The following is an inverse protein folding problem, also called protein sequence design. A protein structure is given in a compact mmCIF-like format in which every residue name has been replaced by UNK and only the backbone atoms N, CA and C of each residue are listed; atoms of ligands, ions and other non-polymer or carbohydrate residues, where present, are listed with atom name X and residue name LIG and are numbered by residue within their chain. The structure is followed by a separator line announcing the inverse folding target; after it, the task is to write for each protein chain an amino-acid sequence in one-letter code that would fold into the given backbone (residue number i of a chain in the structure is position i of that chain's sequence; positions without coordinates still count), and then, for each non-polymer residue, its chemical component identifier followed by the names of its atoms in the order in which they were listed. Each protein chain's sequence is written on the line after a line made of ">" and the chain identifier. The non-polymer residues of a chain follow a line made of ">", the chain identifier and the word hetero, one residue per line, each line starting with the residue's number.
data_IF_781940865832
#
_entry.id   IF_781940865832
#
_cell.length_a   1.000
_cell.length_b   1.000
_cell.length_c   1.000
_cell.angle_alpha   90.00
_cell.angle_beta   90.00
_cell.angle_gamma   90.00
#
_symmetry.space_group_name_H-M   'P 1'
#
loop_
_entity.id
_entity.type
_entity.pdbx_description
1 polymer ?
#
# COMPACT_ATOMS: atom_id res chain seq x y z
N UNK A 1 -4.84 4.58 -16.81
CA UNK A 1 -3.43 5.72 -17.00
C UNK A 1 -2.49 5.56 -15.67
N UNK A 2 -1.99 5.10 -16.30
CA UNK A 2 -0.08 4.44 -15.72
C UNK A 2 0.75 5.58 -15.76
N UNK A 3 2.00 5.71 -14.50
CA UNK A 3 3.30 6.11 -14.43
C UNK A 3 3.95 5.00 -13.62
N UNK A 4 5.14 5.72 -14.44
CA UNK A 4 6.53 4.61 -13.54
C UNK A 4 7.08 5.65 -12.56
N UNK A 5 6.62 6.66 -11.41
CA UNK A 5 6.82 7.26 -10.62
C UNK A 5 5.93 7.31 -9.73
N UNK A 6 5.92 6.99 -8.23
CA UNK A 6 5.11 7.08 -7.29
C UNK A 6 4.31 9.17 -7.52
N UNK A 7 3.01 8.56 -7.37
CA UNK A 7 2.13 9.37 -6.87
C UNK A 7 1.81 10.44 -5.47
N UNK A 8 2.32 9.56 -4.73
CA UNK A 8 2.93 10.13 -3.30
C UNK A 8 3.97 9.69 -3.06
N UNK A 9 5.01 10.73 -2.19
CA UNK A 9 6.40 10.46 -1.74
C UNK A 9 5.91 9.38 -0.67
N UNK A 10 6.74 8.01 -0.23
CA UNK A 10 6.49 7.68 0.78
C UNK A 10 7.05 8.05 2.12
N UNK A 11 7.65 8.89 2.25
CA UNK A 11 7.78 10.14 2.85
C UNK A 11 6.35 10.34 3.93
N UNK A 12 6.19 11.04 2.73
CA UNK A 12 4.14 11.14 3.39
C UNK A 12 3.48 10.38 3.62
N UNK A 13 3.97 9.09 3.19
CA UNK A 13 2.91 7.83 3.46
C UNK A 13 3.58 7.35 4.85
N UNK A 14 4.62 7.29 4.89
CA UNK A 14 5.12 6.59 6.58
C UNK A 14 4.85 8.40 7.53
N UNK A 15 4.85 9.36 7.20
CA UNK A 15 4.19 10.60 8.09
C UNK A 15 3.03 10.29 8.74
N UNK A 16 2.54 9.82 7.66
CA UNK A 16 0.55 9.61 8.25
C UNK A 16 0.71 8.27 8.85
N UNK A 17 1.49 7.10 8.85
CA UNK A 17 1.32 5.43 9.29
C UNK A 17 2.06 6.30 11.07
N UNK A 18 2.85 7.06 11.14
CA UNK A 18 3.32 7.97 12.15
C UNK A 18 2.12 8.72 12.92
N UNK A 19 1.61 9.54 12.15
CA UNK A 19 0.06 9.70 12.77
C UNK A 19 -1.09 9.79 13.27
N UNK A 20 -0.96 8.35 12.53
CA UNK A 20 -1.99 7.13 13.03
C UNK A 20 -3.11 7.03 11.49
N UNK A 21 -3.03 8.32 11.12
CA UNK A 21 -4.09 8.61 10.45
C UNK A 21 -4.21 7.45 8.81
N UNK A 22 -4.59 6.10 9.03
CA UNK A 22 -3.99 5.22 8.04
C UNK A 22 -5.81 4.26 8.42
N UNK A 23 -6.48 3.88 7.30
CA UNK A 23 -7.69 3.27 6.82
C UNK A 23 -6.71 1.96 6.09
N UNK A 24 -7.70 0.70 6.19
CA UNK A 24 -7.70 -0.43 5.18
C UNK A 24 -8.69 -0.42 4.81
N UNK A 25 -9.11 -1.16 3.53
CA UNK A 25 -10.41 -1.96 3.14
C UNK A 25 -10.11 -3.44 3.68
N UNK A 26 -11.54 -3.73 3.70
CA UNK A 26 -12.13 -5.32 4.35
C UNK A 26 -11.21 -6.36 3.33
N UNK A 27 -11.03 -6.20 2.15
CA UNK A 27 -10.40 -6.84 0.98
C UNK A 27 -9.04 -7.10 1.53
N UNK A 28 -7.87 -5.51 1.26
CA UNK A 28 -7.14 -5.21 2.09
C UNK A 28 -6.32 -6.26 3.32
N UNK A 29 -7.32 -6.36 4.79
CA UNK A 29 -7.15 -6.99 5.75
C UNK A 29 -6.73 -8.80 5.67
N UNK A 30 -7.71 -8.85 5.10
CA UNK A 30 -8.03 -10.42 4.31
C UNK A 30 -6.82 -10.99 3.91
N UNK A 31 -6.23 -10.22 2.77
CA UNK A 31 -5.62 -10.70 1.78
C UNK A 31 -4.34 -10.73 2.60
N UNK A 32 -4.07 -9.51 3.53
CA UNK A 32 -2.51 -9.74 4.68
C UNK A 32 -3.13 -10.92 4.89
N UNK A 33 -4.00 -11.48 6.01
CA UNK A 33 -4.19 -12.50 6.23
C UNK A 33 -3.58 -13.78 6.00
N UNK A 34 -4.28 -14.12 4.56
CA UNK A 34 -3.36 -15.06 3.91
C UNK A 34 -2.32 -15.13 4.00
N UNK A 35 -0.95 -14.28 4.07
CA UNK A 35 0.27 -13.72 3.78
C UNK A 35 1.04 -13.98 5.41
N UNK A 36 0.10 -13.84 6.28
CA UNK A 36 0.29 -14.01 7.33
C UNK A 36 0.33 -12.94 8.38
N UNK A 37 -0.09 -11.54 7.81
CA UNK A 37 0.47 -9.86 8.29
C UNK A 37 -1.36 -10.16 9.14
N UNK A 38 -1.39 -10.01 10.08
CA UNK A 38 -2.69 -10.07 11.46
C UNK A 38 -3.10 -8.63 11.26
N UNK A 39 -3.63 -8.07 11.19
CA UNK A 39 -4.21 -6.45 11.40
C UNK A 39 -4.03 -5.32 10.95
N UNK A 40 -3.90 -4.37 11.19
CA UNK A 40 -3.71 -2.82 10.92
C UNK A 40 -2.50 -2.65 11.42
N UNK A 41 -1.95 -2.98 12.62
CA UNK A 41 -0.57 -2.76 13.21
C UNK A 41 0.38 -3.32 12.38
N UNK A 42 0.42 -4.77 12.08
CA UNK A 42 1.12 -5.37 11.26
C UNK A 42 1.44 -4.77 9.79
N UNK A 43 -0.08 -4.36 9.22
CA UNK A 43 0.00 -4.16 7.67
C UNK A 43 0.71 -2.95 7.85
N UNK A 44 0.55 -1.95 8.69
CA UNK A 44 1.48 -0.82 8.75
C UNK A 44 3.04 -1.28 8.79
N UNK A 45 3.63 -2.00 9.72
CA UNK A 45 4.63 -2.13 9.49
C UNK A 45 5.53 -2.82 8.06
N UNK A 46 4.53 -3.29 7.61
CA UNK A 46 5.04 -3.77 6.13
C UNK A 46 4.82 -2.48 5.15
N UNK A 47 3.99 -1.55 5.37
CA UNK A 47 4.18 -0.47 4.64
C UNK A 47 5.07 0.65 4.67
N UNK A 48 5.70 0.85 6.26
CA UNK A 48 6.56 1.47 6.48
C UNK A 48 8.04 0.95 6.26
N UNK A 49 8.21 -0.30 6.03
CA UNK A 49 9.64 -0.75 5.74
C UNK A 49 9.80 -0.39 4.63
N UNK A 50 8.67 -0.45 3.50
CA UNK A 50 8.62 0.13 1.90
C UNK A 50 9.79 1.09 1.45
N UNK A 51 10.27 0.76 0.18
CA UNK A 51 11.71 1.75 -0.31
C UNK A 51 11.33 1.15 -1.85
N UNK A 52 11.80 2.64 -2.13
CA UNK A 52 11.56 2.92 -3.74
C UNK A 52 11.57 1.71 -4.96
N UNK A 53 12.60 0.96 -4.32
CA UNK A 53 13.00 0.13 -5.08
C UNK A 53 11.52 -1.39 -5.04
N UNK A 54 10.80 -1.03 -3.99
CA UNK A 54 9.85 -1.78 -4.50
C UNK A 54 8.55 -1.18 -4.98
N UNK A 55 8.88 -0.12 -5.20
CA UNK A 55 7.36 0.29 -6.24
C UNK A 55 7.40 -0.53 -8.01
N UNK A 56 5.84 -0.25 -7.94
CA UNK A 56 5.64 -1.10 -9.13
C UNK A 56 5.41 -0.39 -10.36
N UNK A 57 4.83 0.36 -10.38
CA UNK A 57 3.51 1.46 -10.73
C UNK A 57 2.33 1.87 -10.02
N UNK A 58 2.19 3.29 -10.73
CA UNK A 58 1.13 4.50 -10.22
C UNK A 58 -0.04 4.23 -11.33
N UNK A 59 -1.18 3.71 -10.62
CA UNK A 59 -2.93 3.85 -11.90
C UNK A 59 -3.76 4.85 -11.02
N UNK A 60 -4.69 5.25 -11.96
CA UNK A 60 -5.44 5.84 -11.55
C UNK A 60 -6.67 4.86 -11.64
N UNK A 61 -7.70 4.90 -11.21
CA UNK A 61 -9.08 4.13 -10.61
C UNK A 61 -9.90 4.26 -11.32
N UNK A 62 -10.54 3.06 -12.57
CA UNK A 62 -11.90 3.36 -13.28
C UNK A 62 -12.81 4.21 -12.85
N UNK A 63 -12.93 4.43 -11.33
CA UNK A 63 -14.27 4.62 -11.13
C UNK A 63 -13.77 6.38 -11.10
N UNK A 64 -12.80 6.75 -11.03
CA UNK A 64 -12.22 8.24 -10.91
C UNK A 64 -10.85 8.54 -11.35
N UNK A 65 -10.51 9.12 -12.10
CA UNK A 65 -9.41 9.22 -12.99
C UNK A 65 -8.90 9.80 -12.51
N UNK A 66 -9.04 10.95 -11.32
CA UNK A 66 -8.24 11.72 -10.58
C UNK A 66 -7.93 11.08 -9.57
N UNK A 67 -8.27 10.04 -8.68
CA UNK A 67 -7.98 9.21 -7.97
C UNK A 67 -6.59 8.63 -8.52
N UNK A 68 -5.06 8.24 -7.62
CA UNK A 68 -4.06 7.75 -8.54
C UNK A 68 -3.82 6.60 -7.06
N UNK A 69 -3.42 5.10 -7.74
CA UNK A 69 -3.22 3.98 -6.42
C UNK A 69 -2.06 3.75 -6.86
N UNK A 70 -0.94 4.28 -5.65
CA UNK A 70 0.60 3.49 -5.94
C UNK A 70 0.81 1.85 -5.68
N UNK A 71 1.15 1.36 -6.79
CA UNK A 71 1.43 -0.37 -6.45
C UNK A 71 3.07 -0.62 -5.87
N UNK A 72 2.87 -1.43 -4.80
CA UNK A 72 4.06 -1.84 -4.32
C UNK A 72 4.20 -3.52 -4.32
N UNK A 73 5.55 -3.85 -4.76
CA UNK A 73 5.64 -5.15 -4.58
C UNK A 73 6.96 -5.74 -3.48
N UNK A 74 6.36 -5.50 -2.15
CA UNK A 74 7.75 -5.98 -1.53
C UNK A 74 7.70 -7.06 -1.30
N UNK A 75 9.25 -7.99 -0.85
CA UNK A 75 9.28 -8.99 -0.65
C UNK A 75 9.11 -9.02 0.79
N UNK A 76 8.69 -10.10 1.70
CA UNK A 76 8.18 -9.90 2.92
C UNK A 76 8.86 -11.04 3.68
N UNK A 77 9.62 -11.23 4.90
CA UNK A 77 10.37 -11.90 5.65
C UNK A 77 10.07 -13.53 5.45
N UNK A 78 9.13 -13.89 5.29
CA UNK A 78 8.39 -15.15 4.84
C UNK A 78 8.71 -15.65 3.36
N UNK A 79 9.29 -14.71 2.36
CA UNK A 79 10.10 -14.99 0.87
C UNK A 79 8.97 -14.67 0.33
N UNK A 80 7.68 -14.70 0.51
CA UNK A 80 6.64 -14.01 -0.58
C UNK A 80 6.99 -12.50 -1.02
N UNK A 81 6.13 -12.16 -1.88
CA UNK A 81 6.28 -10.98 -2.55
C UNK A 81 4.68 -11.02 -2.53
N UNK A 82 4.57 -9.30 -1.84
CA UNK A 82 3.07 -8.88 -1.55
C UNK A 82 2.89 -8.16 -2.58
N UNK A 83 1.71 -7.36 -3.01
CA UNK A 83 1.09 -6.84 -3.94
C UNK A 83 0.67 -5.46 -2.88
N UNK A 84 1.04 -4.53 -2.92
CA UNK A 84 0.28 -3.64 -2.06
C UNK A 84 -0.06 -2.46 -2.87
N UNK A 85 -1.64 -2.06 -2.70
CA UNK A 85 -1.92 -0.42 -3.41
C UNK A 85 -2.49 0.28 -2.33
N UNK A 86 -1.85 1.63 -2.65
CA UNK A 86 -1.85 2.78 -1.67
C UNK A 86 -2.64 3.78 -2.29
N UNK A 87 -3.33 4.96 -1.48
CA UNK A 87 -3.86 5.96 -2.18
C UNK A 87 -4.05 6.73 -1.05
N UNK A 88 -3.86 8.13 -1.12
CA UNK A 88 -3.35 9.29 -0.25
C UNK A 88 -4.44 10.23 -0.74
N UNK A 89 -5.55 10.47 0.29
CA UNK A 89 -6.78 11.62 -0.24
C UNK A 89 -6.31 12.59 1.16
N UNK A 90 -7.13 12.12 2.17
CA UNK A 90 -6.31 13.03 3.34
C UNK A 90 -5.95 12.15 4.50
N UNK A 91 -6.50 11.04 4.46
CA UNK A 91 -4.86 10.02 5.00
C UNK A 91 -4.74 8.98 4.34
N UNK A 92 -4.40 7.96 4.72
CA UNK A 92 -3.30 6.90 4.02
C UNK A 92 -4.61 5.71 3.95
N UNK A 93 -5.14 5.24 2.66
CA UNK A 93 -5.79 3.94 2.44
C UNK A 93 -5.19 3.04 1.87
N UNK A 94 -5.03 1.88 2.62
CA UNK A 94 -3.95 0.22 1.86
C UNK A 94 -5.76 -0.29 1.28
N UNK A 95 -5.57 0.13 -0.13
CA UNK A 95 -6.89 -0.39 -0.66
C UNK A 95 -6.46 -2.26 -1.05
N UNK A 96 -5.28 -2.53 -1.33
CA UNK A 96 -5.07 -4.04 -1.36
C UNK A 96 -3.88 -4.53 -0.31
N UNK A 97 -4.06 -5.68 -0.48
CA UNK A 97 -2.88 -6.14 0.41
C UNK A 97 -2.79 -7.33 -0.01
N UNK A 98 -2.47 -8.08 -0.72
CA UNK A 98 -2.50 -9.49 -1.22
C UNK A 98 -1.08 -9.91 -1.54
N UNK A 99 -0.77 -11.43 -2.01
CA UNK A 99 0.02 -11.78 -2.48
C UNK A 99 -0.30 -11.26 -3.94
N UNK A 100 1.35 -10.94 -4.66
CA UNK A 100 1.63 -10.91 -6.09
C UNK A 100 1.26 -11.54 -6.73
#
# INVERSE_FOLDING_TARGET
>A
MEKNVPHCNLKVVKGLISAGNVRTTISAVEGAQDLGIFGKAAMCEVVNALVRKDFYKSMTTHADHRVWQDVYRPRLASGAVAYIKLTVISDLLIVSFKEK
#
